data_IF_645974966480
#
_entry.id   IF_645974966480
#
_cell.length_a   1.000
_cell.length_b   1.000
_cell.length_c   1.000
_cell.angle_alpha   90.00
_cell.angle_beta   90.00
_cell.angle_gamma   90.00
#
_symmetry.space_group_name_H-M   'P 1'
#
loop_
_entity.id
_entity.type
_entity.pdbx_description
1 polymer ?
#
# COMPACT_ATOMS: atom_id res chain seq x y z
N UNK A 1 45.42 -39.28 20.43
CA UNK A 1 44.86 -38.73 21.59
C UNK A 1 43.39 -37.42 21.05
N UNK A 2 42.52 -38.15 20.95
CA UNK A 2 41.23 -38.51 21.21
C UNK A 2 40.63 -37.20 22.38
N UNK A 3 39.30 -37.36 22.03
CA UNK A 3 38.58 -37.08 22.46
C UNK A 3 38.33 -35.35 23.00
N UNK A 4 37.57 -34.84 22.46
CA UNK A 4 36.03 -34.43 22.79
C UNK A 4 35.32 -33.89 21.52
N UNK A 5 34.40 -34.77 20.53
CA UNK A 5 33.13 -34.78 20.20
C UNK A 5 32.02 -35.09 21.26
N UNK A 6 30.88 -34.26 21.29
CA UNK A 6 29.66 -34.78 21.95
C UNK A 6 29.33 -33.51 22.63
N UNK A 7 28.61 -32.03 22.09
CA UNK A 7 27.29 -31.88 22.83
C UNK A 7 26.65 -30.58 22.36
N UNK A 8 26.40 -30.32 20.85
CA UNK A 8 25.46 -28.94 20.82
C UNK A 8 24.63 -29.64 19.38
N UNK A 9 23.84 -30.44 19.52
CA UNK A 9 22.60 -30.76 18.59
C UNK A 9 21.33 -30.86 19.31
N UNK A 10 20.80 -29.93 19.07
CA UNK A 10 19.31 -29.58 19.66
C UNK A 10 19.04 -27.88 19.88
N UNK A 11 18.48 -27.90 19.14
CA UNK A 11 16.81 -26.45 18.69
C UNK A 11 17.48 -25.86 17.58
N UNK A 12 16.74 -26.28 16.45
CA UNK A 12 16.19 -25.27 15.86
C UNK A 12 14.65 -25.53 15.68
N UNK A 13 13.61 -24.72 16.22
CA UNK A 13 12.91 -24.85 16.14
C UNK A 13 12.44 -23.89 14.84
N UNK A 14 11.16 -24.89 14.01
CA UNK A 14 10.90 -24.55 13.17
C UNK A 14 9.71 -22.89 13.42
N UNK A 15 10.15 -22.07 12.36
CA UNK A 15 9.20 -21.13 12.10
C UNK A 15 8.69 -21.55 10.72
N UNK A 16 7.45 -21.97 11.35
CA UNK A 16 6.63 -22.60 10.30
C UNK A 16 5.92 -21.21 9.69
N UNK A 17 6.10 -20.43 8.55
CA UNK A 17 5.65 -19.54 7.82
C UNK A 17 4.35 -20.17 6.76
N UNK A 18 3.25 -19.96 7.63
CA UNK A 18 2.18 -20.59 7.24
C UNK A 18 1.68 -19.04 6.40
N UNK A 19 1.85 -19.68 4.98
CA UNK A 19 0.97 -18.63 3.69
C UNK A 19 -0.11 -18.77 3.09
N UNK A 20 -0.96 -18.21 3.71
CA UNK A 20 -2.58 -18.31 3.45
C UNK A 20 -2.86 -18.35 1.97
N UNK A 21 -2.54 -19.69 0.87
CA UNK A 21 -2.75 -19.98 0.18
C UNK A 21 -4.30 -20.03 -0.26
N UNK A 22 -5.26 -19.09 -0.86
CA UNK A 22 -6.46 -19.37 -0.82
C UNK A 22 -6.66 -19.78 -2.30
N UNK A 23 -7.20 -21.63 -1.80
CA UNK A 23 -7.42 -22.87 -2.32
C UNK A 23 -8.94 -22.65 -2.39
N UNK A 24 -9.63 -22.31 -3.94
CA UNK A 24 -10.97 -22.31 -4.11
C UNK A 24 -11.11 -23.98 -4.30
N UNK A 25 -11.64 -24.23 -3.49
CA UNK A 25 -11.90 -26.32 -3.95
C UNK A 25 -12.83 -26.48 -2.62
N UNK A 26 -14.38 -26.79 -2.65
CA UNK A 26 -15.19 -27.58 -2.24
C UNK A 26 -14.78 -28.12 -0.63
N UNK A 27 -16.35 -27.19 0.04
CA UNK A 27 -16.73 -27.76 1.03
C UNK A 27 -17.63 -26.44 1.67
N UNK A 28 -18.65 -26.90 0.85
CA UNK A 28 -20.06 -25.67 1.37
C UNK A 28 -20.73 -25.84 2.97
N UNK A 29 -20.17 -26.72 3.46
CA UNK A 29 -20.39 -27.19 5.14
C UNK A 29 -19.83 -26.33 6.12
N UNK A 30 -18.71 -26.35 6.08
CA UNK A 30 -17.31 -26.40 7.18
C UNK A 30 -17.55 -24.43 6.79
N UNK A 31 -17.72 -23.62 5.65
CA UNK A 31 -17.71 -22.34 5.61
C UNK A 31 -18.72 -21.70 6.51
N UNK A 32 -20.04 -22.50 6.36
CA UNK A 32 -21.04 -22.33 7.18
C UNK A 32 -21.02 -22.03 9.29
N UNK A 33 -20.23 -22.96 9.25
CA UNK A 33 -20.02 -23.10 10.91
C UNK A 33 -19.05 -21.96 11.23
N UNK A 34 -18.35 -21.77 10.33
CA UNK A 34 -17.14 -20.62 10.80
C UNK A 34 -17.72 -19.17 10.32
N UNK A 35 -18.50 -18.86 9.49
CA UNK A 35 -19.02 -17.85 9.12
C UNK A 35 -20.55 -17.43 10.23
N UNK A 36 -21.34 -18.78 10.75
CA UNK A 36 -22.23 -18.83 11.98
C UNK A 36 -21.81 -18.26 13.04
N UNK A 37 -20.23 -18.74 13.66
CA UNK A 37 -19.45 -18.10 14.82
C UNK A 37 -19.10 -16.30 14.40
N UNK A 38 -18.61 -16.23 13.30
CA UNK A 38 -18.22 -14.78 13.14
C UNK A 38 -19.64 -13.96 12.98
N UNK A 39 -20.59 -14.16 12.19
CA UNK A 39 -21.98 -13.55 12.72
C UNK A 39 -22.51 -13.49 14.17
N UNK A 40 -22.49 -14.82 14.96
CA UNK A 40 -22.29 -14.64 16.22
C UNK A 40 -21.36 -13.85 17.32
N UNK A 41 -20.30 -13.74 17.02
CA UNK A 41 -19.30 -12.84 17.92
C UNK A 41 -19.66 -11.22 17.02
N UNK A 42 -20.09 -10.77 16.04
CA UNK A 42 -20.73 -9.64 15.97
C UNK A 42 -21.78 -9.48 16.06
N UNK A 43 -23.18 -9.85 16.18
CA UNK A 43 -23.88 -9.99 17.02
C UNK A 43 -23.80 -10.07 18.58
N UNK A 44 -22.83 -10.87 19.04
CA UNK A 44 -23.07 -11.84 20.35
C UNK A 44 -22.27 -10.21 21.30
N UNK A 45 -21.02 -9.55 20.68
CA UNK A 45 -20.79 -8.45 21.31
C UNK A 45 -21.76 -6.99 21.61
N UNK A 46 -22.38 -6.91 20.51
CA UNK A 46 -23.35 -5.76 20.36
C UNK A 46 -24.74 -6.49 20.87
N UNK A 47 -24.93 -7.44 20.27
CA UNK A 47 -26.30 -7.75 21.24
C UNK A 47 -26.18 -7.89 23.13
N UNK A 48 -25.03 -8.32 23.65
CA UNK A 48 -25.13 -8.71 25.14
C UNK A 48 -25.17 -6.94 25.64
N UNK A 49 -24.76 -6.26 25.11
CA UNK A 49 -25.15 -4.82 25.74
C UNK A 49 -26.65 -4.17 25.51
N UNK A 50 -27.19 -4.97 24.50
CA UNK A 50 -28.80 -4.48 24.11
C UNK A 50 -29.84 -5.67 24.92
N UNK A 51 -29.10 -6.93 25.22
CA UNK A 51 -29.94 -8.03 25.28
C UNK A 51 -30.28 -7.39 26.68
N UNK A 52 -29.37 -7.11 27.92
CA UNK A 52 -29.51 -6.02 29.02
C UNK A 52 -30.77 -5.49 29.20
N UNK A 53 -30.53 -4.56 28.11
CA UNK A 53 -31.71 -3.58 27.86
C UNK A 53 -32.87 -3.84 27.31
N UNK A 54 -32.75 -4.84 26.68
CA UNK A 54 -34.24 -5.44 26.00
C UNK A 54 -35.20 -6.64 26.84
N UNK A 55 -34.23 -6.89 27.76
CA UNK A 55 -35.58 -8.29 28.86
C UNK A 55 -36.44 -7.40 29.64
N UNK A 56 -37.26 -6.35 28.60
CA UNK A 56 -38.51 -5.75 29.27
C UNK A 56 -39.63 -5.95 27.86
N UNK A 57 -40.12 -6.91 27.43
CA UNK A 57 -40.60 -7.03 26.18
C UNK A 57 -41.87 -6.09 26.12
N UNK A 58 -42.42 -5.78 27.20
CA UNK A 58 -43.69 -4.72 26.58
C UNK A 58 -43.11 -3.41 26.20
N UNK A 59 -41.67 -2.84 26.52
CA UNK A 59 -41.58 -1.33 26.02
C UNK A 59 -40.80 -1.03 24.45
N UNK A 60 -40.10 -2.42 24.10
CA UNK A 60 -39.77 -2.54 22.32
C UNK A 60 -40.78 -1.92 21.58
N UNK A 61 -40.26 -1.02 20.86
CA UNK A 61 -40.68 -0.36 19.54
C UNK A 61 -40.75 -1.79 18.56
N UNK A 62 -41.86 -1.78 17.39
CA UNK A 62 -41.49 -2.67 16.19
C UNK A 62 -40.31 -2.86 15.68
N UNK A 63 -39.56 -1.84 15.14
CA UNK A 63 -38.32 -1.92 14.40
C UNK A 63 -37.34 -2.92 15.81
N UNK A 64 -37.37 -2.46 16.73
CA UNK A 64 -36.42 -3.77 18.19
C UNK A 64 -36.89 -4.48 18.13
N UNK A 65 -38.00 -5.32 18.31
CA UNK A 65 -39.03 -6.04 18.25
C UNK A 65 -38.65 -6.83 17.31
N UNK A 66 -38.32 -6.69 15.60
CA UNK A 66 -38.27 -7.54 14.39
C UNK A 66 -36.63 -7.50 14.40
N UNK A 67 -36.03 -6.63 14.75
CA UNK A 67 -34.23 -7.05 15.43
C UNK A 67 -34.26 -8.10 16.53
N UNK A 68 -34.79 -8.21 17.39
CA UNK A 68 -34.21 -9.10 18.38
C UNK A 68 -35.10 -10.27 17.59
N UNK A 69 -36.12 -10.41 16.73
CA UNK A 69 -36.81 -11.77 16.31
C UNK A 69 -35.64 -12.13 15.14
N UNK A 70 -35.44 -11.27 14.35
CA UNK A 70 -34.17 -11.75 13.54
C UNK A 70 -32.28 -12.27 14.48
N UNK A 71 -32.58 -12.10 15.37
CA UNK A 71 -31.01 -12.41 15.85
C UNK A 71 -31.41 -13.77 17.09
N UNK A 72 -32.47 -14.18 17.17
CA UNK A 72 -33.30 -15.58 17.70
C UNK A 72 -33.33 -16.40 16.50
N UNK A 73 -33.52 -16.02 15.40
CA UNK A 73 -33.71 -16.48 14.08
C UNK A 73 -32.75 -16.77 13.87
N UNK A 74 -31.53 -16.03 14.00
CA UNK A 74 -30.13 -16.29 13.56
C UNK A 74 -29.35 -17.55 14.46
N UNK A 75 -29.43 -17.03 15.61
CA UNK A 75 -29.05 -18.13 16.79
C UNK A 75 -29.47 -19.87 16.24
N UNK A 76 -31.09 -19.86 15.61
CA UNK A 76 -32.06 -21.25 15.66
C UNK A 76 -31.00 -21.13 14.10
N UNK A 77 -30.45 -21.23 13.10
CA UNK A 77 -29.74 -21.17 11.98
C UNK A 77 -30.87 -21.08 10.90
N UNK A 78 -32.09 -20.10 11.30
CA UNK A 78 -33.27 -19.68 10.21
C UNK A 78 -32.72 -18.27 9.43
N UNK A 79 -31.74 -18.42 8.65
CA UNK A 79 -30.96 -17.55 8.12
C UNK A 79 -31.95 -16.83 7.34
N UNK A 80 -32.58 -17.26 6.47
CA UNK A 80 -33.56 -16.74 5.37
C UNK A 80 -34.77 -16.14 5.59
N UNK A 81 -35.66 -16.69 6.73
CA UNK A 81 -36.71 -15.74 8.29
C UNK A 81 -35.55 -14.92 8.81
N UNK A 82 -34.76 -15.04 9.21
CA UNK A 82 -33.88 -13.96 10.00
C UNK A 82 -33.24 -12.44 9.25
N UNK A 83 -33.30 -13.09 8.00
CA UNK A 83 -32.72 -12.16 7.10
C UNK A 83 -33.41 -11.28 6.81
N UNK A 84 -35.09 -11.89 6.52
CA UNK A 84 -36.35 -11.33 6.28
C UNK A 84 -36.87 -10.12 7.55
N UNK A 85 -36.97 -10.80 8.74
CA UNK A 85 -36.98 -10.01 9.65
C UNK A 85 -36.03 -8.40 10.24
N UNK A 86 -34.67 -8.54 9.71
CA UNK A 86 -33.56 -7.80 10.16
C UNK A 86 -33.86 -7.05 9.02
N UNK A 87 -34.14 -7.03 7.41
CA UNK A 87 -35.24 -6.02 7.00
C UNK A 87 -36.28 -5.60 6.89
N UNK A 88 -37.06 -5.96 7.53
CA UNK A 88 -37.98 -5.11 7.93
C UNK A 88 -37.84 -4.33 8.89
N UNK A 89 -37.28 -4.60 9.94
CA UNK A 89 -36.45 -4.17 11.05
C UNK A 89 -35.48 -2.59 10.69
N UNK A 90 -34.91 -2.90 9.46
CA UNK A 90 -34.32 -2.22 8.79
C UNK A 90 -34.72 -1.36 8.02
N UNK A 91 -35.87 -1.55 7.31
CA UNK A 91 -36.57 -0.31 6.48
C UNK A 91 -37.24 0.26 7.48
N UNK A 92 -37.77 -0.20 8.50
CA UNK A 92 -38.30 0.92 9.45
C UNK A 92 -37.08 2.21 10.20
N UNK A 93 -36.38 1.89 10.02
CA UNK A 93 -34.95 2.84 10.15
C UNK A 93 -34.23 2.67 11.46
N UNK A 94 -34.18 1.14 11.96
CA UNK A 94 -33.34 0.67 12.67
C UNK A 94 -31.93 0.84 12.24
N UNK A 95 -31.48 1.82 13.36
CA UNK A 95 -29.50 1.97 12.25
C UNK A 95 -28.73 0.71 12.34
N UNK A 96 -29.29 -0.24 13.34
CA UNK A 96 -28.64 -1.87 14.34
C UNK A 96 -28.83 -2.23 13.12
N UNK A 97 -29.99 -2.52 12.71
CA UNK A 97 -30.89 -3.50 11.98
C UNK A 97 -30.41 -3.30 10.39
N UNK A 98 -30.23 -1.65 10.12
CA UNK A 98 -29.76 -1.46 8.48
C UNK A 98 -28.08 -1.80 8.33
N UNK A 99 -27.52 -1.65 9.18
CA UNK A 99 -25.95 -1.98 9.47
C UNK A 99 -25.63 -3.89 9.16
N UNK A 100 -26.52 -4.43 10.14
CA UNK A 100 -26.41 -5.88 10.22
C UNK A 100 -27.11 -6.77 8.45
N UNK A 101 -28.24 -5.84 8.08
CA UNK A 101 -28.64 -6.29 7.15
C UNK A 101 -27.64 -5.53 5.42
N UNK A 102 -27.54 -4.89 5.59
CA UNK A 102 -25.62 -4.64 4.88
C UNK A 102 -25.10 -5.39 4.92
N UNK A 103 -24.52 -5.82 6.35
CA UNK A 103 -23.38 -7.21 6.46
C UNK A 103 -24.42 -8.44 5.58
N UNK A 104 -25.73 -8.75 6.19
CA UNK A 104 -26.07 -9.76 5.55
C UNK A 104 -26.25 -9.99 4.08
N UNK A 105 -26.30 -8.93 3.17
CA UNK A 105 -26.48 -8.88 1.87
C UNK A 105 -24.54 -8.87 1.11
N UNK A 106 -23.72 -8.24 2.25
CA UNK A 106 -22.87 -8.53 1.38
C UNK A 106 -22.27 -10.28 1.39
N UNK A 107 -22.31 -10.80 2.77
CA UNK A 107 -21.82 -12.12 2.86
C UNK A 107 -22.63 -13.13 2.31
N UNK A 108 -24.07 -12.70 2.06
CA UNK A 108 -25.07 -13.83 1.36
C UNK A 108 -25.69 -14.51 2.35
N UNK A 109 -26.26 -14.02 3.86
CA UNK A 109 -26.56 -15.14 4.59
C UNK A 109 -27.93 -14.88 5.07
N UNK A 110 -28.82 -15.75 4.07
CA UNK A 110 -30.24 -16.07 4.23
C UNK A 110 -30.54 -14.93 3.26
N UNK A 111 -30.16 -14.23 2.28
CA UNK A 111 -30.47 -13.57 1.29
C UNK A 111 -29.27 -14.03 -0.07
N UNK A 112 -29.58 -13.31 -0.95
CA UNK A 112 -28.51 -13.06 -2.25
C UNK A 112 -28.11 -12.00 -1.69
N UNK A 113 -26.48 -12.65 -2.14
CA UNK A 113 -25.38 -11.27 -1.85
C UNK A 113 -25.19 -10.21 -3.13
N UNK A 114 -25.53 -9.15 -2.25
CA UNK A 114 -25.60 -7.95 -2.94
C UNK A 114 -24.71 -6.62 -2.53
N UNK A 115 -23.68 -6.41 -3.27
CA UNK A 115 -22.54 -5.75 -2.85
C UNK A 115 -23.13 -4.52 -2.88
N UNK A 116 -23.58 -3.50 -3.62
CA UNK A 116 -24.02 -2.61 -4.09
C UNK A 116 -24.98 -2.15 -2.86
N UNK A 117 -26.19 -2.99 -2.69
CA UNK A 117 -27.24 -2.41 -1.85
C UNK A 117 -26.61 -2.61 -0.37
N UNK A 118 -26.02 -3.74 -0.20
CA UNK A 118 -25.12 -3.72 0.91
C UNK A 118 -24.68 -2.24 1.74
N UNK A 119 -23.53 -1.66 0.47
CA UNK A 119 -23.39 -0.11 0.96
C UNK A 119 -24.75 1.01 0.84
N UNK A 120 -25.67 0.30 0.33
CA UNK A 120 -27.12 1.83 0.21
C UNK A 120 -27.20 0.88 1.85
N UNK A 121 -27.24 0.23 2.55
CA UNK A 121 -27.89 0.21 3.58
C UNK A 121 -26.53 0.32 4.62
N UNK A 122 -25.48 0.26 4.66
CA UNK A 122 -24.33 0.88 5.55
C UNK A 122 -24.48 2.18 5.41
N UNK A 123 -25.11 3.13 3.96
CA UNK A 123 -24.94 4.69 4.13
C UNK A 123 -26.10 5.16 4.64
N UNK A 124 -27.49 4.39 5.36
CA UNK A 124 -28.46 4.63 6.00
C UNK A 124 -28.14 4.26 7.02
N UNK A 125 -27.42 3.57 7.91
CA UNK A 125 -26.69 3.46 9.38
C UNK A 125 -25.79 4.48 10.12
N UNK A 126 -24.92 4.66 8.63
CA UNK A 126 -24.07 5.86 8.99
C UNK A 126 -24.80 7.29 8.78
N UNK A 127 -25.88 7.60 8.41
CA UNK A 127 -26.30 9.00 8.08
C UNK A 127 -27.11 9.04 9.78
N UNK A 128 -26.89 7.69 10.53
CA UNK A 128 -27.53 8.07 11.78
C UNK A 128 -26.23 7.38 12.59
N UNK A 129 -25.53 8.29 12.55
CA UNK A 129 -24.32 8.52 13.01
C UNK A 129 -23.97 7.32 13.36
N UNK A 130 -23.96 6.16 13.23
CA UNK A 130 -22.98 4.69 13.37
C UNK A 130 -21.91 3.95 13.28
N UNK A 131 -21.32 4.04 14.14
CA UNK A 131 -19.34 4.56 14.01
C UNK A 131 -19.17 3.09 13.10
N UNK A 132 -19.88 1.75 13.54
CA UNK A 132 -19.25 0.76 12.95
C UNK A 132 -19.84 0.93 11.68
N UNK A 133 -20.67 1.50 10.40
CA UNK A 133 -21.34 1.52 9.50
C UNK A 133 -20.12 2.67 8.55
N UNK A 134 -19.54 3.58 9.19
CA UNK A 134 -17.96 4.32 8.63
C UNK A 134 -17.18 3.25 8.01
N UNK A 135 -17.34 2.70 9.56
CA UNK A 135 -15.81 1.71 8.85
C UNK A 135 -16.46 0.76 7.68
N UNK A 136 -17.38 0.38 8.30
CA UNK A 136 -17.81 -0.58 6.59
C UNK A 136 -18.16 0.08 5.47
N UNK A 137 -18.02 1.30 5.29
CA UNK A 137 -18.27 2.26 4.17
C UNK A 137 -16.62 1.87 3.73
N UNK A 138 -15.82 2.81 4.63
CA UNK A 138 -14.49 2.72 4.48
C UNK A 138 -13.57 1.20 3.74
N UNK A 139 -13.92 0.21 4.31
CA UNK A 139 -13.77 -1.35 3.96
C UNK A 139 -14.22 -1.21 2.22
N UNK A 140 -15.60 -1.14 2.03
CA UNK A 140 -16.26 -1.06 0.57
C UNK A 140 -15.29 0.02 -0.44
N UNK A 141 -15.14 1.55 0.27
CA UNK A 141 -14.17 1.55 -0.87
C UNK A 141 -13.19 2.15 -1.26
N UNK A 142 -11.97 1.36 0.15
CA UNK A 142 -10.89 0.60 -0.03
C UNK A 142 -10.34 -0.58 -0.81
N UNK A 143 -11.91 -1.45 -0.85
CA UNK A 143 -12.17 -2.95 -2.00
C UNK A 143 -12.55 -2.84 -3.33
N UNK A 144 -13.22 -2.03 -3.47
CA UNK A 144 -13.92 -1.82 -4.42
C UNK A 144 -15.18 -2.39 -4.86
N UNK A 145 -15.93 -2.82 -2.84
CA UNK A 145 -16.89 -3.72 -3.13
C UNK A 145 -18.35 -3.01 -2.78
N UNK A 146 -18.89 -3.11 -3.93
CA UNK A 146 -20.01 -2.17 -4.33
C UNK A 146 -20.34 -0.97 -4.62
N UNK A 147 -18.90 -0.38 -4.91
CA UNK A 147 -18.75 0.86 -5.40
C UNK A 147 -17.38 0.94 -5.63
N UNK A 148 -17.28 1.97 -6.80
CA UNK A 148 -15.70 1.83 -7.24
C UNK A 148 -14.76 2.33 -6.52
N UNK A 149 -13.47 1.56 -6.55
CA UNK A 149 -12.17 1.82 -5.34
C UNK A 149 -11.73 3.17 -4.95
N UNK A 150 -11.92 3.71 -4.16
CA UNK A 150 -11.32 5.18 -4.12
C UNK A 150 -10.60 5.53 -2.36
N UNK A 151 -9.48 5.39 -2.43
CA UNK A 151 -8.84 5.49 -0.97
C UNK A 151 -8.97 6.69 -0.25
N UNK A 152 -9.34 7.98 -1.40
CA UNK A 152 -9.93 9.06 -0.70
C UNK A 152 -10.96 9.06 0.25
N UNK A 153 -11.90 8.19 -0.49
CA UNK A 153 -13.45 8.35 0.40
C UNK A 153 -13.05 7.37 1.81
N UNK A 154 -12.38 6.33 1.27
CA UNK A 154 -12.06 5.14 2.54
C UNK A 154 -11.08 6.08 3.55
N UNK A 155 -10.18 6.72 3.01
CA UNK A 155 -10.00 7.47 4.59
C UNK A 155 -10.76 8.51 5.02
N UNK A 156 -11.52 9.07 4.37
CA UNK A 156 -12.44 10.28 5.21
C UNK A 156 -13.39 9.11 5.93
N UNK A 157 -13.80 8.35 5.56
CA UNK A 157 -14.86 7.10 6.37
C UNK A 157 -14.29 6.90 7.55
N UNK A 158 -12.91 6.41 7.60
CA UNK A 158 -12.21 5.87 8.50
C UNK A 158 -12.42 6.56 9.58
N UNK A 159 -12.09 8.18 8.88
CA UNK A 159 -11.67 9.36 10.11
C UNK A 159 -13.08 9.92 10.87
N UNK A 160 -13.77 9.39 10.02
CA UNK A 160 -15.67 9.64 10.66
C UNK A 160 -15.63 8.89 11.88
N UNK A 161 -15.47 7.81 11.43
CA UNK A 161 -15.33 6.14 12.37
C UNK A 161 -14.38 6.60 13.88
N UNK A 162 -13.02 6.99 13.85
CA UNK A 162 -12.42 7.52 14.86
C UNK A 162 -13.02 8.48 15.36
N UNK A 163 -13.66 9.55 14.74
CA UNK A 163 -14.08 11.00 15.41
C UNK A 163 -15.57 10.65 16.55
N UNK A 164 -16.12 9.51 15.89
CA UNK A 164 -17.13 9.02 16.75
C UNK A 164 -17.29 8.98 18.25
N UNK A 165 -18.20 8.85 19.08
CA UNK A 165 -18.07 8.14 20.20
C UNK A 165 -18.78 6.83 20.35
N UNK A 166 -17.69 6.65 20.21
CA UNK A 166 -17.76 4.59 19.91
C UNK A 166 -16.38 3.78 20.92
N UNK A 167 -16.87 2.89 21.03
CA UNK A 167 -16.17 1.93 22.00
C UNK A 167 -14.78 1.88 21.37
N UNK A 168 -13.88 2.45 22.58
CA UNK A 168 -12.28 2.18 22.30
C UNK A 168 -11.32 1.10 21.32
N UNK A 169 -12.36 -0.38 21.60
CA UNK A 169 -11.90 -1.48 21.23
C UNK A 169 -12.10 -0.79 19.12
N UNK A 170 -13.04 -0.81 18.86
CA UNK A 170 -13.24 -0.26 17.52
C UNK A 170 -12.47 0.70 16.72
N UNK A 171 -12.12 1.80 17.61
CA UNK A 171 -11.12 2.90 17.22
C UNK A 171 -9.77 2.16 16.81
N UNK A 172 -9.43 1.20 17.44
CA UNK A 172 -7.99 0.35 16.91
C UNK A 172 -8.29 -0.08 15.51
N UNK A 173 -9.17 -0.61 15.52
CA UNK A 173 -9.53 -1.17 13.77
C UNK A 173 -9.43 -0.53 12.58
N UNK A 174 -10.18 0.90 13.20
CA UNK A 174 -10.28 2.00 12.60
C UNK A 174 -8.71 2.64 12.24
N UNK A 175 -8.14 3.01 12.62
CA UNK A 175 -6.62 3.66 12.68
C UNK A 175 -5.72 2.56 12.54
N UNK A 176 -6.34 1.23 12.25
CA UNK A 176 -5.48 0.69 11.51
C UNK A 176 -5.76 0.29 10.12
N UNK A 177 -7.07 0.26 9.83
CA UNK A 177 -7.54 0.54 8.39
C UNK A 177 -7.19 1.95 7.89
N UNK A 178 -6.78 3.06 8.76
CA UNK A 178 -6.24 4.52 8.17
C UNK A 178 -5.34 4.41 7.73
N UNK A 179 -4.20 3.92 8.59
CA UNK A 179 -2.81 3.64 8.48
C UNK A 179 -2.28 3.07 7.36
N UNK A 180 -3.15 1.32 6.92
CA UNK A 180 -2.85 0.90 5.64
C UNK A 180 -3.30 1.44 4.20
N UNK A 181 -4.55 2.56 4.59
CA UNK A 181 -5.07 3.58 3.39
C UNK A 181 -3.74 4.41 3.14
N UNK A 182 -3.31 4.82 4.16
CA UNK A 182 -2.32 6.04 4.05
C UNK A 182 -1.06 5.52 3.52
N UNK A 183 -0.44 4.18 3.72
CA UNK A 183 0.60 3.38 3.05
C UNK A 183 0.17 3.32 1.87
N UNK A 184 -1.27 2.53 1.29
CA UNK A 184 -1.65 2.24 -0.12
C UNK A 184 -1.38 3.92 -1.01
N UNK A 185 -1.69 4.43 -0.28
CA UNK A 185 -1.91 5.91 -0.97
C UNK A 185 -0.06 6.71 -1.00
N UNK A 186 0.61 6.51 -0.13
CA UNK A 186 2.32 6.74 -0.16
C UNK A 186 2.65 5.66 -1.67
N UNK A 187 2.30 4.88 -1.40
CA UNK A 187 2.93 3.55 -2.21
C UNK A 187 2.63 3.56 -3.89
N UNK A 188 1.21 4.93 -4.04
CA UNK A 188 0.91 4.91 -5.30
C UNK A 188 1.57 6.29 -5.88
N UNK A 189 2.09 7.00 -4.95
CA UNK A 189 2.80 8.33 -5.65
C UNK A 189 3.80 7.97 -6.41
N UNK A 190 4.01 8.44 -7.23
CA UNK A 190 5.06 8.81 -8.70
C UNK A 190 6.33 8.45 -7.97
N UNK A 191 6.73 8.97 -6.64
CA UNK A 191 8.00 9.59 -6.16
C UNK A 191 8.42 7.99 -5.57
N UNK A 192 7.52 7.71 -4.92
CA UNK A 192 7.47 5.72 -3.84
C UNK A 192 8.00 4.69 -5.30
N UNK A 193 6.76 4.88 -5.98
CA UNK A 193 7.29 3.92 -7.36
C UNK A 193 8.41 4.28 -7.85
N UNK A 194 9.15 5.50 -8.44
CA UNK A 194 10.17 5.75 -9.19
C UNK A 194 11.17 4.96 -7.88
N UNK A 195 10.97 5.79 -6.82
CA UNK A 195 12.15 4.70 -5.65
C UNK A 195 11.84 3.31 -5.66
N UNK A 196 11.29 2.27 -5.89
CA UNK A 196 10.85 1.42 -6.19
C UNK A 196 11.00 0.79 -6.78
N UNK A 197 11.26 1.35 -7.79
CA UNK A 197 11.62 1.07 -9.51
C UNK A 197 13.37 0.78 -9.22
N UNK A 198 13.94 1.95 -8.77
CA UNK A 198 14.80 2.16 -8.70
C UNK A 198 16.12 0.70 -7.53
N UNK A 199 15.20 0.80 -6.75
CA UNK A 199 15.18 -0.26 -6.04
C UNK A 199 15.79 -1.49 -6.02
N UNK A 200 14.31 -2.10 -7.42
CA UNK A 200 14.49 -3.29 -8.21
C UNK A 200 15.27 -3.30 -9.08
N UNK A 201 15.93 -2.27 -9.64
CA UNK A 201 16.95 -1.97 -10.39
C UNK A 201 18.15 -2.54 -10.03
N UNK A 202 18.44 -2.25 -8.81
CA UNK A 202 20.15 -2.18 -8.20
C UNK A 202 20.15 -3.52 -7.40
N UNK A 203 18.99 -4.19 -6.96
CA UNK A 203 18.79 -5.54 -6.68
C UNK A 203 18.86 -6.57 -8.30
N UNK A 204 18.56 -6.06 -9.05
CA UNK A 204 19.28 -7.20 -10.40
C UNK A 204 20.68 -6.79 -10.72
N UNK A 205 21.21 -5.54 -10.81
CA UNK A 205 22.39 -5.23 -11.28
C UNK A 205 23.57 -6.15 -10.93
N UNK A 206 23.50 -6.18 -9.47
CA UNK A 206 24.05 -7.11 -8.42
C UNK A 206 24.30 -8.59 -8.21
N UNK A 207 23.16 -9.36 -9.33
CA UNK A 207 22.60 -10.58 -9.92
C UNK A 207 23.38 -11.00 -11.15
N UNK A 208 24.39 -9.41 -11.61
CA UNK A 208 25.11 -9.66 -12.75
C UNK A 208 24.69 -10.44 -14.32
N UNK A 209 23.04 -11.06 -14.11
CA UNK A 209 22.43 -11.99 -15.65
C UNK A 209 21.51 -10.95 -16.03
N UNK A 210 21.13 -9.30 -15.67
CA UNK A 210 19.95 -9.20 -16.28
C UNK A 210 19.92 -7.17 -16.31
N UNK A 211 21.35 -7.14 -17.24
CA UNK A 211 21.68 -6.13 -18.00
C UNK A 211 20.38 -4.96 -18.83
N UNK A 212 19.50 -5.79 -19.38
CA UNK A 212 18.74 -5.28 -19.81
C UNK A 212 17.45 -4.95 -19.08
N UNK A 213 16.80 -5.89 -18.06
CA UNK A 213 16.20 -5.50 -17.29
C UNK A 213 16.35 -4.00 -16.29
N UNK A 214 17.70 -4.66 -15.98
CA UNK A 214 18.09 -2.97 -14.95
C UNK A 214 17.92 -1.81 -15.80
N UNK A 215 18.33 -1.77 -16.68
CA UNK A 215 18.15 -0.47 -17.40
C UNK A 215 16.74 -0.02 -17.62
N UNK A 216 15.90 -0.92 -18.13
CA UNK A 216 14.78 -0.55 -18.33
C UNK A 216 13.56 -0.19 -16.92
N UNK A 217 13.94 -0.79 -15.85
CA UNK A 217 13.50 -0.62 -14.23
C UNK A 217 14.28 1.11 -14.21
N UNK A 218 15.50 1.31 -14.75
CA UNK A 218 16.39 2.59 -14.41
C UNK A 218 15.63 3.79 -15.06
N UNK A 219 15.28 3.49 -16.37
CA UNK A 219 14.74 4.52 -17.37
C UNK A 219 13.36 4.67 -17.09
N UNK A 220 11.94 3.60 -16.42
CA UNK A 220 11.17 3.97 -15.60
C UNK A 220 10.91 4.89 -14.56
N UNK A 221 12.24 4.70 -13.89
CA UNK A 221 12.19 5.49 -12.37
C UNK A 221 12.95 6.64 -12.60
N UNK A 222 13.76 6.53 -13.74
CA UNK A 222 14.24 7.69 -14.24
C UNK A 222 13.12 8.69 -15.10
N UNK A 223 12.45 8.22 -15.74
CA UNK A 223 11.53 9.03 -16.31
C UNK A 223 10.45 9.62 -15.24
N UNK A 224 10.10 8.64 -13.99
CA UNK A 224 9.09 9.51 -12.98
C UNK A 224 9.88 10.35 -12.42
N UNK A 225 10.93 10.77 -12.45
CA UNK A 225 12.09 11.56 -12.28
C UNK A 225 13.05 11.27 -10.70
N UNK A 226 13.03 10.14 -10.47
CA UNK A 226 13.89 9.55 -9.76
C UNK A 226 15.31 10.19 -10.14
N UNK A 227 16.20 10.89 -9.13
CA UNK A 227 17.43 11.35 -9.44
C UNK A 227 18.30 10.63 -9.32
N UNK A 228 18.74 9.28 -8.54
CA UNK A 228 19.20 8.42 -8.50
C UNK A 228 19.59 7.20 -10.01
N UNK A 229 17.69 7.13 -10.30
CA UNK A 229 17.78 6.68 -11.49
C UNK A 229 18.10 7.23 -12.53
N UNK A 230 18.01 8.77 -12.79
CA UNK A 230 18.58 9.52 -13.76
C UNK A 230 19.83 9.54 -13.99
N UNK A 231 21.05 9.72 -13.22
CA UNK A 231 22.26 9.06 -12.99
C UNK A 231 22.58 8.15 -13.60
N UNK A 232 21.97 7.22 -13.14
CA UNK A 232 22.77 5.55 -12.88
C UNK A 232 22.47 5.11 -14.55
N UNK A 233 20.77 6.00 -14.70
CA UNK A 233 20.67 5.65 -16.14
C UNK A 233 21.78 6.43 -17.44
N UNK A 234 22.01 7.35 -17.13
CA UNK A 234 22.72 8.21 -17.81
C UNK A 234 24.11 7.20 -17.82
N UNK A 235 24.77 7.02 -16.30
CA UNK A 235 25.88 5.77 -17.04
C UNK A 235 25.59 4.76 -17.81
N UNK A 236 24.87 3.96 -17.57
CA UNK A 236 24.34 2.70 -18.50
C UNK A 236 24.48 3.50 -19.99
N UNK A 237 23.74 4.38 -20.30
CA UNK A 237 23.89 4.98 -21.90
C UNK A 237 25.36 5.21 -22.61
N UNK A 238 26.23 5.79 -21.01
CA UNK A 238 28.02 5.92 -21.38
C UNK A 238 28.44 4.54 -21.93
N UNK A 239 27.87 3.90 -21.47
CA UNK A 239 29.04 2.17 -21.61
C UNK A 239 27.94 1.22 -22.60
N UNK A 240 26.71 1.34 -22.44
CA UNK A 240 25.92 0.10 -23.23
C UNK A 240 25.65 -0.70 -22.52
N UNK A 241 25.85 -0.57 -21.19
CA UNK A 241 25.36 -1.86 -20.02
C UNK A 241 23.84 -1.67 -20.25
N UNK A 242 23.05 -3.16 -20.36
CA UNK A 242 21.68 -3.20 -21.11
C UNK A 242 20.89 -2.48 -22.04
N UNK A 243 21.75 -1.22 -22.53
CA UNK A 243 21.33 -0.65 -23.49
C UNK A 243 22.47 0.05 -24.69
N UNK A 244 21.88 0.12 -25.89
CA UNK A 244 22.81 1.05 -26.74
C UNK A 244 23.80 2.02 -25.88
N UNK A 245 24.86 1.92 -26.79
CA UNK A 245 25.61 3.24 -26.14
C UNK A 245 25.28 4.45 -26.77
N UNK A 246 24.89 5.44 -26.16
CA UNK A 246 23.95 6.95 -26.48
C UNK A 246 24.75 7.66 -25.21
N UNK A 247 26.14 8.37 -25.68
CA UNK A 247 26.54 9.51 -24.69
C UNK A 247 25.44 11.01 -25.00
N UNK A 248 24.58 10.89 -26.05
CA UNK A 248 23.94 11.79 -26.09
C UNK A 248 23.14 12.06 -25.22
N UNK A 249 21.85 11.34 -25.43
CA UNK A 249 21.07 11.17 -24.19
C UNK A 249 21.49 10.95 -22.67
N UNK A 250 22.63 10.52 -22.40
CA UNK A 250 23.25 10.11 -21.10
C UNK A 250 23.81 11.72 -20.52
N UNK A 251 23.69 12.53 -21.20
CA UNK A 251 24.32 13.93 -20.92
C UNK A 251 22.90 14.44 -21.25
N UNK A 252 21.92 14.58 -21.56
CA UNK A 252 20.46 15.01 -21.17
C UNK A 252 20.05 14.37 -19.90
N UNK A 253 19.73 13.09 -19.64
CA UNK A 253 19.98 12.60 -18.24
C UNK A 253 20.65 12.97 -17.16
N UNK A 254 22.19 12.69 -16.96
CA UNK A 254 22.66 14.18 -16.44
C UNK A 254 22.30 15.08 -15.95
N UNK A 255 21.65 15.92 -16.82
CA UNK A 255 21.27 17.25 -17.03
C UNK A 255 19.83 17.23 -16.05
N UNK A 256 19.47 16.53 -16.29
CA UNK A 256 18.25 16.43 -15.17
C UNK A 256 18.68 16.14 -14.04
N UNK A 257 19.21 14.73 -13.50
CA UNK A 257 19.44 14.61 -12.22
C UNK A 257 20.48 16.12 -11.58
N UNK A 258 21.08 16.82 -12.44
CA UNK A 258 22.06 17.50 -12.29
C UNK A 258 20.99 19.09 -11.67
N UNK A 259 19.90 19.52 -12.57
CA UNK A 259 18.75 19.89 -11.84
C UNK A 259 18.35 20.14 -10.98
N UNK A 260 18.29 19.07 -10.02
CA UNK A 260 17.91 18.29 -9.08
C UNK A 260 19.12 18.28 -7.86
N UNK A 261 20.19 19.32 -8.30
CA UNK A 261 20.99 19.75 -7.18
C UNK A 261 22.01 18.24 -6.90
N UNK A 262 21.97 17.11 -7.93
CA UNK A 262 22.89 15.84 -7.56
C UNK A 262 24.42 16.17 -7.95
N UNK A 263 25.16 16.58 -7.08
CA UNK A 263 26.45 16.59 -7.19
C UNK A 263 26.96 15.37 -7.65
N UNK A 264 26.65 14.04 -7.90
CA UNK A 264 27.26 13.26 -8.96
C UNK A 264 27.23 13.48 -10.21
N UNK A 265 26.07 13.97 -10.35
CA UNK A 265 25.58 14.26 -11.97
C UNK A 265 26.20 15.18 -12.31
N UNK A 266 26.92 16.38 -11.39
CA UNK A 266 27.64 17.72 -12.02
C UNK A 266 28.95 17.20 -11.95
N UNK A 267 29.45 16.33 -11.44
CA UNK A 267 30.66 15.29 -11.94
C UNK A 267 30.57 14.41 -13.44
N UNK A 268 29.80 13.84 -13.60
CA UNK A 268 29.44 13.30 -14.44
C UNK A 268 29.50 14.40 -15.73
N UNK A 269 28.79 15.26 -16.04
CA UNK A 269 28.89 16.54 -16.41
C UNK A 269 30.23 16.74 -16.92
N UNK A 270 31.00 16.86 -16.03
CA UNK A 270 32.55 17.45 -15.61
C UNK A 270 33.53 16.20 -16.54
N UNK A 271 32.78 15.41 -16.38
CA UNK A 271 33.59 14.25 -17.74
C UNK A 271 33.31 13.90 -18.72
N UNK A 272 31.87 14.48 -19.22
CA UNK A 272 31.34 14.57 -20.72
C UNK A 272 31.67 15.43 -21.22
N UNK A 273 32.28 16.37 -20.53
CA UNK A 273 32.98 17.71 -21.38
C UNK A 273 34.46 17.99 -21.35
N UNK A 274 35.07 16.91 -20.65
CA UNK A 274 36.37 16.66 -20.38
C UNK A 274 36.63 16.20 -21.81
N UNK A 275 36.14 14.87 -21.44
CA UNK A 275 36.21 13.81 -22.67
C UNK A 275 35.70 14.04 -24.32
N UNK A 276 34.55 15.10 -24.12
CA UNK A 276 33.41 15.48 -25.78
C UNK A 276 32.86 14.34 -25.44
N UNK A 277 32.37 13.56 -24.38
CA UNK A 277 31.13 12.71 -24.88
C UNK A 277 30.18 12.97 -24.81
N UNK A 278 29.20 12.53 -26.15
CA UNK A 278 27.82 13.05 -25.92
C UNK A 278 27.69 14.63 -25.86
N UNK A 279 28.80 15.76 -25.98
CA UNK A 279 29.07 17.08 -25.82
C UNK A 279 30.44 17.38 -26.97
N UNK A 280 30.07 18.51 -27.11
CA UNK A 280 31.87 18.98 -27.78
C UNK A 280 32.63 19.14 -26.62
N UNK A 281 33.94 18.63 -26.58
CA UNK A 281 34.71 18.77 -25.73
C UNK A 281 35.18 20.27 -25.25
N UNK A 282 35.07 20.47 -24.10
CA UNK A 282 35.35 22.09 -23.60
C UNK A 282 35.56 21.73 -22.15
N UNK A 283 36.87 21.93 -21.63
CA UNK A 283 37.63 21.98 -20.46
C UNK A 283 37.34 22.92 -19.65
N UNK A 284 36.79 24.30 -20.12
CA UNK A 284 36.23 25.55 -19.18
C UNK A 284 35.10 24.90 -18.53
N UNK A 285 33.76 24.21 -19.46
CA UNK A 285 32.59 23.88 -18.90
C UNK A 285 32.87 22.76 -18.18
N UNK A 286 33.98 21.96 -18.53
CA UNK A 286 34.32 20.38 -17.72
C UNK A 286 34.70 21.35 -15.94
N UNK A 287 35.45 22.43 -16.45
CA UNK A 287 35.90 22.67 -14.71
C UNK A 287 34.65 23.49 -14.02
N UNK A 288 34.23 24.15 -14.76
CA UNK A 288 32.52 24.60 -14.16
C UNK A 288 32.11 23.40 -13.55
N UNK A 289 31.81 22.45 -14.15
CA UNK A 289 30.83 21.21 -13.37
C UNK A 289 31.54 20.70 -12.33
N UNK A 290 33.05 20.64 -12.56
CA UNK A 290 33.63 19.92 -11.49
C UNK A 290 33.54 20.88 -10.12
N UNK A 291 33.95 21.78 -10.56
CA UNK A 291 33.93 22.66 -8.94
C UNK A 291 32.27 23.11 -8.33
N UNK A 292 30.87 22.91 -9.52
CA UNK A 292 29.85 22.53 -8.86
C UNK A 292 29.54 21.36 -7.82
N UNK A 293 30.61 20.39 -8.60
CA UNK A 293 30.37 18.86 -8.50
C UNK A 293 31.06 19.16 -6.54
N UNK A 294 32.03 20.22 -6.54
CA UNK A 294 33.09 19.75 -5.08
C UNK A 294 31.92 20.59 -4.02
N UNK A 295 31.42 21.79 -4.72
CA UNK A 295 30.37 22.99 -4.21
C UNK A 295 29.41 21.99 -3.23
N UNK A 296 28.60 20.77 -3.94
CA UNK A 296 27.86 20.21 -3.80
C UNK A 296 28.16 18.95 -3.13
N UNK A 297 29.68 18.85 -2.61
CA UNK A 297 30.13 18.02 -1.49
C UNK A 297 30.58 16.43 -2.02
N UNK A 298 30.57 16.76 -3.50
CA UNK A 298 31.08 15.04 -4.07
C UNK A 298 32.61 15.63 -4.33
N UNK A 299 33.43 15.84 -2.92
CA UNK A 299 34.69 16.67 -3.36
C UNK A 299 35.81 15.48 -3.67
N UNK A 300 36.10 13.65 -3.54
CA UNK A 300 37.14 13.18 -3.62
C UNK A 300 37.37 13.11 -5.54
N UNK A 301 35.99 12.11 -6.30
CA UNK A 301 36.63 12.64 -7.45
C UNK A 301 36.61 13.75 -8.49
N UNK A 302 36.05 14.98 -7.86
CA UNK A 302 35.59 16.29 -9.18
C UNK A 302 37.50 16.96 -8.56
N UNK A 303 37.85 16.93 -6.94
CA UNK A 303 39.14 17.87 -7.16
C UNK A 303 39.72 16.97 -7.66
N UNK A 304 40.39 15.54 -7.52
CA UNK A 304 41.11 14.91 -8.15
C UNK A 304 41.08 15.27 -10.13
N UNK A 305 39.92 15.77 -10.43
CA UNK A 305 39.60 15.85 -12.08
C UNK A 305 40.09 17.24 -12.16
N UNK A 306 39.59 18.14 -11.09
CA UNK A 306 40.32 19.92 -10.93
C UNK A 306 41.68 19.80 -11.44
N UNK A 307 42.75 19.09 -10.44
CA UNK A 307 43.60 19.07 -10.32
C UNK A 307 44.29 18.26 -11.75
N UNK A 308 43.95 17.81 -12.54
CA UNK A 308 44.35 16.97 -13.79
C UNK A 308 44.11 18.05 -14.79
N UNK A 309 43.23 18.52 -15.07
CA UNK A 309 41.99 19.40 -15.65
C UNK A 309 43.45 20.99 -15.67
N UNK A 310 43.79 21.61 -14.31
CA UNK A 310 44.88 22.35 -14.11
C UNK A 310 46.42 21.96 -14.72
N UNK A 311 46.79 20.66 -14.97
CA UNK A 311 47.68 20.53 -15.78
C UNK A 311 47.48 20.37 -17.30
N UNK A 312 46.50 19.42 -17.66
CA UNK A 312 46.17 19.71 -18.95
C UNK A 312 46.13 21.31 -19.58
N UNK A 313 45.67 22.29 -18.87
CA UNK A 313 45.76 23.75 -19.49
C UNK A 313 46.68 24.02 -19.55
N UNK A 314 47.82 24.04 -18.40
CA UNK A 314 49.35 24.37 -18.56
C UNK A 314 50.09 23.81 -19.67
N UNK A 315 50.01 22.51 -20.09
CA UNK A 315 50.79 22.10 -20.92
C UNK A 315 50.02 22.38 -22.32
N UNK A 316 48.90 22.86 -22.58
CA UNK A 316 48.48 23.51 -24.12
C UNK A 316 49.45 24.88 -24.06
N UNK A 317 49.61 25.91 -23.00
CA UNK A 317 49.74 26.85 -23.06
C UNK A 317 51.59 26.46 -23.31
#
# INVERSE_FOLDING_TARGET
>A
MEQNEESKATAAQEHDSGGCSCGCGGGKNANKAVIAIWVVLLIGFGCLVMWTRMNADSRLTEPERLLKQACDLYEKQKFEDGAERMRQSAELGNAVAQLYYGGILKKGLGAEQNMPAAVEWFRKAADQGFPVAFYELGVCFENGEGVERNLDEAEAWYKKALDSDGDYSFKAYAQEALDRVEELKREATPEAQAEALYKQAIELFDRQDRDVECAELLKQSADLGYVWAQLFYGRFLCKGIGTALDPVSAVEWFRKAADQNCSAAFYELGVCYENGEGVEKNLDEAETWYRKAVDGGFEGGAQHALDRLAKLKASEK
#
